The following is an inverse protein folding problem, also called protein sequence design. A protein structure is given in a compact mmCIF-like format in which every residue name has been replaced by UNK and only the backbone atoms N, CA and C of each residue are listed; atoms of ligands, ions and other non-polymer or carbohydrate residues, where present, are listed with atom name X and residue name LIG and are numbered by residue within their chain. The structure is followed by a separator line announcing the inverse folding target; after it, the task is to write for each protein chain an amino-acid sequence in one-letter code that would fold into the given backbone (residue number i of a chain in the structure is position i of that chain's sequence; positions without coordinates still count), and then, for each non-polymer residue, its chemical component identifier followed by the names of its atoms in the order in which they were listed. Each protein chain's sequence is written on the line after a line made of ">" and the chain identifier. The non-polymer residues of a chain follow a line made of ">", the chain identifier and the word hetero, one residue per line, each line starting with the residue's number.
data_IF_697575984104
#
_entry.id   IF_697575984104
#
_cell.length_a   1.000
_cell.length_b   1.000
_cell.length_c   1.000
_cell.angle_alpha   90.00
_cell.angle_beta   90.00
_cell.angle_gamma   90.00
#
_symmetry.space_group_name_H-M   'P 1'
#
loop_
_entity.id
_entity.type
_entity.pdbx_description
1 polymer ?
#
# COMPACT_ATOMS: atom_id res chain seq x y z
N UNK A 1 25.16 6.92 0.31
CA UNK A 1 23.73 7.61 0.27
C UNK A 1 22.35 7.08 -0.41
N UNK A 2 21.23 6.50 0.19
CA UNK A 2 20.63 6.01 -0.69
C UNK A 2 19.74 7.63 -0.93
N UNK A 3 19.90 7.49 -2.52
CA UNK A 3 19.17 8.14 -3.66
C UNK A 3 18.02 8.15 -3.37
N UNK A 4 17.20 9.31 -2.86
CA UNK A 4 15.71 9.02 -2.42
C UNK A 4 14.79 9.16 -4.29
N UNK A 5 15.42 9.18 -4.94
CA UNK A 5 14.90 9.43 -6.28
C UNK A 5 14.77 7.64 -6.81
N UNK A 6 15.14 7.08 -6.53
CA UNK A 6 16.00 5.34 -7.21
C UNK A 6 14.36 5.02 -6.91
N UNK A 7 14.03 4.96 -7.87
CA UNK A 7 12.52 4.02 -8.16
C UNK A 7 12.47 2.48 -7.62
N UNK A 8 13.35 2.09 -7.62
CA UNK A 8 13.60 0.22 -7.15
C UNK A 8 13.22 0.65 -5.90
N UNK A 9 13.99 0.78 -4.91
CA UNK A 9 14.00 1.37 -3.77
C UNK A 9 13.32 2.00 -3.19
N UNK A 10 12.38 2.70 -3.87
CA UNK A 10 11.09 3.05 -3.38
C UNK A 10 9.93 2.06 -3.40
N UNK A 11 9.75 0.90 -4.48
CA UNK A 11 9.42 0.09 -4.48
C UNK A 11 9.56 -1.08 -3.75
N UNK A 12 11.18 -1.62 -3.43
CA UNK A 12 11.52 -2.16 -2.09
C UNK A 12 10.54 -1.75 -0.99
N UNK A 13 10.74 -0.74 -0.93
CA UNK A 13 10.16 0.37 0.76
C UNK A 13 8.56 -0.25 0.44
N UNK A 14 7.97 0.78 -0.52
CA UNK A 14 6.80 0.15 -0.24
C UNK A 14 6.45 -1.46 -0.32
N UNK A 15 7.21 -2.49 -0.68
CA UNK A 15 6.58 -4.13 -0.23
C UNK A 15 6.86 -3.86 0.98
N UNK A 16 8.09 -3.63 1.79
CA UNK A 16 8.04 -3.75 2.75
C UNK A 16 7.06 -2.92 3.62
N UNK A 17 6.45 -2.17 3.24
CA UNK A 17 5.19 -1.42 3.73
C UNK A 17 3.85 -2.52 4.38
N UNK A 18 3.83 -3.22 3.05
CA UNK A 18 2.89 -4.28 2.45
C UNK A 18 3.22 -5.65 3.53
N UNK A 19 3.85 -5.76 3.73
CA UNK A 19 4.41 -6.81 4.59
C UNK A 19 4.26 -6.65 6.34
N UNK A 20 4.64 -5.50 6.59
CA UNK A 20 4.51 -4.70 7.95
C UNK A 20 3.47 -4.25 8.15
N UNK A 21 2.48 -4.35 7.16
CA UNK A 21 0.86 -4.01 7.25
C UNK A 21 0.19 -5.33 7.74
N UNK A 22 0.58 -6.32 6.65
CA UNK A 22 -0.17 -8.15 7.12
C UNK A 22 0.39 -8.84 8.22
N UNK A 23 1.37 -8.26 8.72
CA UNK A 23 1.81 -8.51 10.32
C UNK A 23 0.86 -7.93 11.16
N UNK A 24 0.76 -6.25 11.18
CA UNK A 24 -0.53 -5.74 11.99
C UNK A 24 -1.69 -6.57 12.04
N UNK A 25 -2.22 -6.57 10.63
CA UNK A 25 -3.18 -7.06 10.79
C UNK A 25 -3.37 -8.81 11.29
N UNK A 26 -2.80 -9.73 11.43
CA UNK A 26 -2.27 -10.83 11.44
C UNK A 26 -2.11 -10.49 13.54
N UNK A 27 -1.58 -9.40 13.91
CA UNK A 27 -1.66 -9.30 15.07
C UNK A 27 -3.05 -8.05 15.86
N UNK A 28 -3.50 -8.46 14.93
CA UNK A 28 -5.22 -7.76 14.88
C UNK A 28 -5.31 -5.96 15.27
N UNK A 29 -3.63 -5.24 14.54
CA UNK A 29 -3.57 -4.29 15.32
C UNK A 29 -3.98 -3.36 13.80
N UNK A 30 -5.50 -3.29 13.77
CA UNK A 30 -5.91 -2.79 12.49
C UNK A 30 -5.56 -1.52 12.04
N UNK A 31 -5.38 -0.74 13.13
CA UNK A 31 -5.18 1.15 12.36
C UNK A 31 -3.60 1.05 12.56
N UNK A 32 -2.70 0.12 13.18
CA UNK A 32 -1.34 0.23 12.53
C UNK A 32 -1.60 -0.01 11.33
N UNK A 33 -2.26 -1.38 10.87
CA UNK A 33 -1.87 -1.70 9.25
C UNK A 33 -1.99 -0.91 8.11
N UNK A 34 -3.43 -0.75 8.24
CA UNK A 34 -3.94 1.28 7.98
C UNK A 34 -3.28 1.78 7.43
N UNK A 35 -2.48 2.17 8.36
CA UNK A 35 -1.28 3.42 8.55
C UNK A 35 0.53 2.68 7.70
N UNK A 36 0.15 1.75 7.59
CA UNK A 36 1.28 0.78 6.82
C UNK A 36 0.62 1.04 5.57
N UNK A 37 -0.13 0.50 5.29
CA UNK A 37 -0.48 0.18 3.85
C UNK A 37 -1.02 1.76 2.92
N UNK A 38 -1.12 2.73 3.61
CA UNK A 38 -1.12 4.17 3.19
C UNK A 38 -0.12 4.45 2.83
N UNK A 39 0.80 3.93 3.07
CA UNK A 39 2.53 4.52 3.43
C UNK A 39 3.16 3.71 1.83
N UNK A 40 2.80 2.48 2.05
CA UNK A 40 2.95 1.54 0.54
C UNK A 40 2.08 2.19 -0.62
N UNK A 41 0.74 2.66 -0.62
CA UNK A 41 -0.16 3.33 -1.34
C UNK A 41 0.71 4.65 -2.04
N UNK A 42 0.85 5.75 -0.56
CA UNK A 42 1.62 6.76 -1.03
C UNK A 42 3.08 6.92 -2.20
N UNK A 43 3.75 5.81 -1.61
CA UNK A 43 5.28 5.47 -2.46
C UNK A 43 4.86 5.43 -3.49
N UNK A 44 3.98 4.26 -3.94
CA UNK A 44 3.77 3.46 -5.07
C UNK A 44 2.95 4.61 -6.19
N UNK A 45 2.59 5.60 -6.04
CA UNK A 45 1.39 6.80 -6.49
C UNK A 45 2.42 7.85 -6.60
N UNK A 46 3.16 8.04 -6.03
CA UNK A 46 4.62 8.90 -6.26
C UNK A 46 5.26 8.24 -7.24
N UNK A 47 5.52 7.39 -7.18
CA UNK A 47 6.69 6.45 -8.51
C UNK A 47 5.61 6.54 -9.91
N UNK A 48 4.61 6.43 -9.69
CA UNK A 48 3.47 6.12 -11.32
C UNK A 48 3.26 7.17 -11.75
N UNK A 49 2.78 8.40 -10.96
CA UNK A 49 3.44 10.16 -11.48
C UNK A 49 4.38 10.38 -11.63
N UNK A 50 5.60 10.08 -11.44
CA UNK A 50 7.22 10.07 -11.77
C UNK A 50 7.17 9.54 -13.46
N UNK A 51 6.44 8.97 -13.95
CA UNK A 51 6.06 8.47 -15.28
C UNK A 51 7.01 6.75 -15.72
N UNK A 52 7.50 6.04 -14.32
CA UNK A 52 8.54 5.29 -14.06
C UNK A 52 7.84 4.31 -14.20
N UNK A 53 6.10 4.08 -14.23
CA UNK A 53 5.43 3.13 -14.07
C UNK A 53 5.52 1.74 -14.71
N UNK A 54 6.45 0.68 -14.03
CA UNK A 54 6.04 -0.43 -14.95
C UNK A 54 5.27 -1.45 -14.98
N UNK A 55 4.59 -2.21 -15.65
CA UNK A 55 3.96 -2.98 -15.33
C UNK A 55 3.91 -3.93 -13.99
N UNK A 56 4.76 -4.20 -13.17
CA UNK A 56 5.22 -4.16 -11.63
C UNK A 56 4.50 -3.15 -10.46
N UNK A 57 4.77 -2.56 -11.07
CA UNK A 57 4.33 -1.28 -10.12
C UNK A 57 2.93 -0.81 -9.77
N UNK A 58 1.92 -1.30 -11.26
CA UNK A 58 0.66 -1.17 -11.29
C UNK A 58 0.02 -2.51 -10.45
N UNK A 59 0.30 -3.61 -10.90
CA UNK A 59 0.45 -4.29 -9.61
C UNK A 59 0.06 -4.39 -8.52
N UNK A 60 1.85 -4.25 -7.78
CA UNK A 60 1.59 -3.83 -6.17
C UNK A 60 0.71 -2.55 -5.67
N UNK A 61 0.62 -1.57 -6.85
CA UNK A 61 -0.08 -0.50 -6.40
C UNK A 61 -1.83 -1.14 -6.01
N UNK A 62 -1.92 -2.11 -7.40
CA UNK A 62 -3.55 -2.90 -7.13
C UNK A 62 -3.20 -3.62 -5.60
N UNK A 63 -2.58 -4.44 -5.48
CA UNK A 63 -2.39 -5.02 -3.99
C UNK A 63 -3.12 -3.74 -3.14
N UNK A 64 -2.35 -2.58 -2.75
CA UNK A 64 -2.20 -1.89 -1.67
C UNK A 64 -3.87 -1.34 -1.78
N UNK A 65 -4.28 -0.78 -2.79
CA UNK A 65 -5.72 -0.62 -2.93
C UNK A 65 -6.88 -2.05 -1.85
N UNK A 66 -6.62 -3.07 -2.89
CA UNK A 66 -6.68 -4.49 -2.03
C UNK A 66 -6.68 -4.56 -0.30
N UNK A 67 -5.66 -4.57 0.18
CA UNK A 67 -5.03 -4.86 1.53
C UNK A 67 -6.10 -3.67 2.55
N UNK A 68 -5.86 -2.69 1.62
CA UNK A 68 -6.93 -1.43 2.59
C UNK A 68 -8.39 -1.61 2.42
N UNK A 69 -8.79 -2.05 1.18
CA UNK A 69 -10.21 -2.34 1.05
C UNK A 69 -10.41 -3.44 1.76
N UNK A 70 -9.74 -4.84 2.27
CA UNK A 70 -9.78 -5.70 2.89
C UNK A 70 -9.88 -5.30 4.56
N UNK A 71 -9.21 -4.50 4.91
CA UNK A 71 -8.76 -3.98 6.37
C UNK A 71 -10.04 -3.28 6.59
N UNK A 72 -10.49 -2.23 5.72
CA UNK A 72 -12.32 -1.42 5.70
C UNK A 72 -12.80 -2.54 6.27
N UNK A 73 -13.29 -3.22 4.78
CA UNK A 73 -14.54 -4.64 5.24
C UNK A 73 -14.15 -5.37 7.40
N UNK A 74 -12.67 -5.75 7.28
CA UNK A 74 -12.53 -6.22 8.39
C UNK A 74 -12.90 -5.14 10.20
N UNK A 75 -13.03 -3.91 9.52
CA UNK A 75 -13.46 -2.68 10.31
C UNK A 75 -14.70 -2.44 10.41
N UNK A 76 -15.05 -3.43 9.89
CA UNK A 76 -17.05 -2.91 9.67
C UNK A 76 -17.34 -1.90 8.26
N UNK A 77 -16.24 -0.96 7.96
CA UNK A 77 -16.35 0.45 7.71
C UNK A 77 -16.53 0.11 5.70
N UNK A 78 -17.71 -0.54 5.32
CA UNK A 78 -18.36 -0.89 4.26
C UNK A 78 -18.39 0.66 3.29
N UNK A 79 -18.92 1.66 3.43
CA UNK A 79 -18.23 2.78 2.54
C UNK A 79 -16.62 2.95 2.36
N UNK A 80 -15.88 2.76 3.21
CA UNK A 80 -14.46 3.12 2.74
C UNK A 80 -14.03 1.71 2.27
N UNK A 81 -14.60 0.57 2.49
CA UNK A 81 -13.75 -0.33 1.93
C UNK A 81 -14.40 0.03 0.28
N UNK A 82 -15.74 -0.11 -0.28
CA UNK A 82 -15.93 0.16 -1.89
C UNK A 82 -15.16 1.44 -2.51
N UNK A 83 -14.87 2.42 -1.67
CA UNK A 83 -14.07 3.58 -2.50
C UNK A 83 -12.16 3.28 -2.86
N UNK A 84 -12.06 1.79 -1.23
CA UNK A 84 -10.82 1.48 -2.05
C UNK A 84 -11.04 0.08 -3.30
N UNK A 85 -11.92 -0.10 -3.45
CA UNK A 85 -12.18 -1.21 -5.17
C UNK A 85 -12.30 -0.70 -5.96
N UNK A 86 -12.96 0.78 -5.72
CA UNK A 86 -13.18 1.59 -7.19
C UNK A 86 -12.52 1.92 -7.74
#
# INVERSE_FOLDING_TARGET
>A
AADPTNPGWQRDLAVAYQDLGDVAVRAGKLEEARARFEKALTSLTALTSAGSASAGWKSDLATSYNELGDLALRSGKLDDAREWFD
#
